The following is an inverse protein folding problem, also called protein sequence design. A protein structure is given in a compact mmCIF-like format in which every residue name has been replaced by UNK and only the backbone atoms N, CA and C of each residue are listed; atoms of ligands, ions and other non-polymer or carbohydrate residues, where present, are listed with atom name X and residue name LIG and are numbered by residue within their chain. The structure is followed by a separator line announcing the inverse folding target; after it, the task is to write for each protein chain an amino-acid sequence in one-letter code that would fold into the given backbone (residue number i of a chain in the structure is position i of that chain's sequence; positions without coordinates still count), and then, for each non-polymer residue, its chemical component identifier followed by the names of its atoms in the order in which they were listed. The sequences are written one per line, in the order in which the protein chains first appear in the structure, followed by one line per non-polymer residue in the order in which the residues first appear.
data_IF_091910851157
#
_entry.id   IF_091910851157
#
_cell.length_a   1.000
_cell.length_b   1.000
_cell.length_c   1.000
_cell.angle_alpha   90.00
_cell.angle_beta   90.00
_cell.angle_gamma   90.00
#
_symmetry.space_group_name_H-M   'P 1'
#
loop_
_entity.id
_entity.type
_entity.pdbx_description
1 polymer ?
#
# COMPACT_ATOMS: atom_id res chain seq x y z
N UNK A 1 -59.60 -8.64 44.05
CA UNK A 1 -59.09 -7.97 45.41
C UNK A 1 -57.85 -7.52 44.78
N UNK A 2 -57.56 -6.72 43.30
CA UNK A 2 -56.54 -5.74 43.98
C UNK A 2 -55.33 -5.46 44.94
N UNK A 3 -54.48 -5.27 44.30
CA UNK A 3 -53.15 -4.39 44.65
C UNK A 3 -52.46 -4.27 43.38
N UNK A 4 -52.48 -3.05 42.70
CA UNK A 4 -51.64 -1.95 41.70
C UNK A 4 -50.92 -1.36 42.82
N UNK A 5 -49.57 -1.07 42.15
CA UNK A 5 -48.85 -0.34 42.43
C UNK A 5 -48.13 -0.03 41.10
N UNK A 6 -48.19 1.22 40.45
CA UNK A 6 -47.47 1.78 39.46
C UNK A 6 -46.26 2.81 40.05
N UNK A 7 -45.42 2.47 39.56
CA UNK A 7 -44.23 3.43 39.38
C UNK A 7 -43.04 2.99 38.55
N UNK A 8 -42.28 3.61 37.85
CA UNK A 8 -42.74 4.71 36.24
C UNK A 8 -41.54 4.80 35.51
N UNK A 9 -41.81 4.86 34.30
CA UNK A 9 -40.86 5.71 33.39
C UNK A 9 -39.10 5.65 33.11
N UNK A 10 -38.72 4.83 31.83
CA UNK A 10 -37.59 5.03 31.59
C UNK A 10 -37.99 5.15 29.67
N UNK A 11 -39.16 5.51 29.21
CA UNK A 11 -38.56 6.90 28.04
C UNK A 11 -37.27 6.15 27.02
N UNK A 12 -38.00 6.20 25.79
CA UNK A 12 -38.17 6.38 24.81
C UNK A 12 -36.33 6.46 23.77
N UNK A 13 -36.61 5.89 23.06
CA UNK A 13 -37.25 5.93 21.68
C UNK A 13 -36.24 4.71 20.77
N UNK A 14 -37.18 4.76 19.73
CA UNK A 14 -36.75 3.94 18.06
C UNK A 14 -35.55 3.68 17.85
N UNK A 15 -35.42 2.43 17.31
CA UNK A 15 -34.78 1.48 16.12
C UNK A 15 -34.79 2.76 15.49
N UNK A 16 -33.25 3.19 14.60
CA UNK A 16 -32.54 3.75 13.42
C UNK A 16 -31.59 2.91 13.44
N UNK A 17 -31.65 1.91 12.03
CA UNK A 17 -31.33 1.78 11.26
C UNK A 17 -30.74 2.27 10.79
N UNK A 18 -29.04 3.01 10.73
CA UNK A 18 -28.47 4.20 9.74
C UNK A 18 -27.36 3.21 8.96
N UNK A 19 -27.70 2.43 7.89
CA UNK A 19 -26.66 2.15 6.99
C UNK A 19 -26.09 3.37 6.40
N UNK A 20 -24.71 4.08 6.96
CA UNK A 20 -23.97 4.97 6.47
C UNK A 20 -23.48 4.47 5.25
N UNK A 21 -23.37 4.56 4.24
CA UNK A 21 -22.84 4.55 3.23
C UNK A 21 -21.53 6.33 3.73
N UNK A 22 -20.79 5.57 4.52
CA UNK A 22 -19.69 6.54 4.17
C UNK A 22 -18.53 5.90 3.34
N UNK A 23 -19.04 6.91 2.05
CA UNK A 23 -17.99 7.59 1.08
C UNK A 23 -16.51 6.81 1.19
N UNK A 24 -17.04 6.29 -0.12
CA UNK A 24 -15.82 5.92 -1.11
C UNK A 24 -15.46 7.25 -1.72
N UNK A 25 -14.55 7.66 -0.41
CA UNK A 25 -13.56 8.82 -0.78
C UNK A 25 -12.24 9.09 -0.29
N UNK A 26 -11.35 8.57 -0.76
CA UNK A 26 -10.32 9.07 -1.12
C UNK A 26 -9.03 7.87 -1.00
N UNK A 27 -8.75 8.06 -2.67
CA UNK A 27 -7.48 7.65 -3.39
C UNK A 27 -6.49 7.94 -2.72
N UNK A 28 -6.01 7.40 -1.68
CA UNK A 28 -5.14 7.88 -0.97
C UNK A 28 -3.54 7.12 -1.77
N UNK A 29 -3.61 7.82 -3.01
CA UNK A 29 -2.13 7.95 -3.55
C UNK A 29 -1.25 9.37 -3.05
N UNK A 30 -0.74 9.10 -1.59
CA UNK A 30 -0.35 10.08 -1.38
C UNK A 30 1.23 9.87 -2.89
N UNK A 31 2.00 11.21 -2.72
CA UNK A 31 2.88 11.21 -3.63
C UNK A 31 4.33 10.87 -2.74
N UNK A 32 4.39 9.10 -2.63
CA UNK A 32 4.88 8.68 -1.42
C UNK A 32 6.10 7.42 -1.92
N UNK A 33 6.98 8.09 -2.22
CA UNK A 33 8.49 7.15 -1.97
C UNK A 33 8.20 6.07 -3.60
N UNK A 34 9.10 5.93 -4.30
CA UNK A 34 9.09 5.14 -5.59
C UNK A 34 9.33 3.60 -4.80
N UNK A 35 8.18 3.08 -3.98
CA UNK A 35 8.56 1.79 -4.19
C UNK A 35 9.35 0.91 -5.05
N UNK A 36 9.70 -0.41 -5.18
CA UNK A 36 10.26 -1.65 -5.88
C UNK A 36 9.87 -1.57 -6.88
N UNK A 37 8.17 -1.17 -7.27
CA UNK A 37 7.53 -1.24 -8.30
C UNK A 37 7.87 0.25 -9.20
N UNK A 38 8.22 1.20 -8.06
CA UNK A 38 8.22 2.53 -9.17
C UNK A 38 9.87 2.26 -9.58
N UNK A 39 10.60 1.44 -9.20
CA UNK A 39 11.65 1.83 -10.00
C UNK A 39 11.78 0.39 -11.31
N UNK A 40 10.29 -0.33 -11.65
CA UNK A 40 9.98 -1.30 -12.54
C UNK A 40 8.89 -0.95 -13.24
N UNK A 41 8.44 0.66 -13.02
CA UNK A 41 6.91 1.31 -13.23
C UNK A 41 6.71 1.19 -14.98
N UNK A 42 6.08 1.15 -15.38
CA UNK A 42 5.26 1.06 -16.41
C UNK A 42 5.78 2.08 -17.51
N UNK A 43 6.33 2.82 -17.31
CA UNK A 43 6.95 3.93 -17.90
C UNK A 43 8.69 3.39 -18.48
N UNK A 44 9.05 2.84 -17.69
CA UNK A 44 10.13 1.91 -17.95
C UNK A 44 9.80 1.06 -19.23
N UNK A 45 8.77 0.11 -18.94
CA UNK A 45 8.77 -1.30 -20.32
C UNK A 45 8.38 -0.34 -21.75
N UNK A 46 7.34 0.76 -21.60
CA UNK A 46 7.72 1.96 -23.19
C UNK A 46 9.01 1.63 -23.39
N UNK A 47 9.67 2.19 -22.90
CA UNK A 47 11.52 2.19 -23.24
C UNK A 47 11.64 1.38 -24.01
N UNK A 48 11.36 0.23 -23.85
CA UNK A 48 12.08 -1.32 -24.33
C UNK A 48 11.69 -1.83 -26.07
N UNK A 49 10.63 -1.04 -26.53
CA UNK A 49 10.50 -1.64 -27.86
C UNK A 49 10.11 -2.85 -27.94
N UNK A 50 8.77 -3.29 -26.89
CA UNK A 50 7.70 -4.53 -26.64
C UNK A 50 7.79 -4.87 -28.16
N UNK A 51 7.39 -6.50 -28.42
CA UNK A 51 6.13 -6.61 -28.87
C UNK A 51 5.04 -6.96 -28.73
N UNK A 52 3.72 -6.86 -29.62
CA UNK A 52 2.59 -7.21 -29.42
C UNK A 52 2.42 -7.97 -28.41
N UNK A 53 3.36 -9.82 -28.60
CA UNK A 53 2.95 -10.99 -27.88
C UNK A 53 3.85 -10.04 -25.90
N UNK A 54 4.81 -9.89 -26.21
CA UNK A 54 5.50 -9.02 -24.87
C UNK A 54 4.75 -8.69 -23.99
N UNK A 55 3.95 -7.46 -24.36
CA UNK A 55 3.34 -6.52 -24.05
C UNK A 55 1.60 -7.11 -23.70
N UNK A 56 1.19 -7.87 -24.14
CA UNK A 56 -0.12 -8.80 -23.83
C UNK A 56 0.58 -9.50 -22.82
N UNK A 57 2.01 -10.52 -22.27
CA UNK A 57 2.41 -11.16 -21.39
C UNK A 57 2.35 -10.47 -20.46
N UNK A 58 3.07 -8.99 -20.56
CA UNK A 58 3.58 -8.28 -19.23
C UNK A 58 2.20 -7.88 -18.78
N UNK A 59 1.24 -7.22 -19.31
CA UNK A 59 -0.18 -7.06 -19.09
C UNK A 59 -0.55 -7.89 -18.10
N UNK A 60 -0.81 -9.35 -18.96
CA UNK A 60 -1.66 -10.11 -17.82
C UNK A 60 -0.56 -10.35 -16.14
N UNK A 61 0.41 -10.76 -16.70
CA UNK A 61 1.50 -10.78 -15.23
C UNK A 61 1.38 -9.80 -14.20
N UNK A 62 1.10 -8.53 -15.19
CA UNK A 62 0.68 -7.30 -14.36
C UNK A 62 -1.17 -7.06 -13.27
N UNK A 63 -1.40 -7.46 -14.30
CA UNK A 63 -3.26 -8.31 -13.92
C UNK A 63 -3.26 -9.19 -12.33
N UNK A 64 -2.71 -10.58 -12.86
CA UNK A 64 -2.21 -11.43 -11.80
C UNK A 64 -1.40 -10.96 -10.62
N UNK A 65 -0.55 -10.11 -11.09
CA UNK A 65 0.26 -9.28 -9.65
C UNK A 65 -0.71 -8.34 -8.40
N UNK A 66 -1.87 -7.56 -9.23
CA UNK A 66 -2.73 -6.86 -8.98
C UNK A 66 -3.50 -7.67 -7.99
N UNK A 67 -3.90 -8.85 -8.62
CA UNK A 67 -4.85 -9.47 -7.90
C UNK A 67 -4.33 -10.37 -6.58
N UNK A 68 -3.01 -10.52 -6.59
CA UNK A 68 -2.04 -11.30 -5.22
C UNK A 68 -1.59 -10.03 -4.52
N UNK A 69 -1.44 -9.21 -4.75
CA UNK A 69 -1.25 -7.88 -3.84
C UNK A 69 -2.32 -7.35 -3.44
N UNK A 70 -3.01 -7.01 -3.61
CA UNK A 70 -4.45 -6.10 -3.63
C UNK A 70 -5.03 -6.67 -1.95
N UNK A 71 -5.70 -7.69 -2.17
CA UNK A 71 -6.09 -8.03 -0.49
C UNK A 71 -4.63 -8.02 0.11
N UNK A 72 -3.65 -8.30 -0.20
CA UNK A 72 -2.68 -8.15 1.34
C UNK A 72 -2.19 -6.89 1.40
N UNK A 73 -2.55 -5.85 0.36
CA UNK A 73 -2.61 -4.59 0.66
C UNK A 73 -3.76 -4.18 1.44
N UNK A 74 -4.74 -4.67 1.43
CA UNK A 74 -5.56 -3.87 2.24
C UNK A 74 -5.98 -4.32 3.67
N UNK A 75 -5.23 -5.60 4.08
CA UNK A 75 -4.66 -6.23 5.32
C UNK A 75 -4.14 -5.59 5.71
N UNK A 76 -3.06 -5.04 5.17
CA UNK A 76 -2.20 -4.65 5.93
C UNK A 76 -2.34 -3.10 6.19
N UNK A 77 -3.09 -2.46 5.37
CA UNK A 77 -3.92 -0.82 5.83
C UNK A 77 -4.55 -0.85 7.21
N UNK A 78 -5.26 -2.50 7.41
CA UNK A 78 -6.09 -2.68 8.94
C UNK A 78 -5.28 -2.64 9.53
N UNK A 79 -4.25 -4.06 9.27
CA UNK A 79 -3.02 -3.72 10.36
C UNK A 79 -2.87 -2.83 10.74
N UNK A 80 -2.48 -2.01 10.42
CA UNK A 80 -1.74 -0.10 10.57
C UNK A 80 -2.32 0.64 11.19
N UNK A 81 -4.02 0.77 10.89
CA UNK A 81 -4.65 1.17 11.14
C UNK A 81 -5.00 0.93 12.94
N UNK A 82 -5.54 -0.52 12.68
CA UNK A 82 -5.44 -1.17 14.06
C UNK A 82 -4.14 -0.93 15.01
N UNK A 83 -2.74 -0.96 14.48
CA UNK A 83 -1.72 -0.45 15.46
C UNK A 83 -1.80 0.76 15.56
N UNK A 84 -2.78 1.62 15.13
CA UNK A 84 -2.60 3.15 15.46
C UNK A 84 -3.80 3.66 16.53
N UNK A 85 -4.46 2.33 16.82
CA UNK A 85 -5.65 2.84 17.84
C UNK A 85 -5.17 2.11 19.26
N UNK A 86 -4.09 1.06 18.74
CA UNK A 86 -3.60 0.23 20.30
C UNK A 86 -2.54 1.12 20.83
N UNK A 87 -1.72 2.29 19.67
CA UNK A 87 -0.75 2.86 20.33
C UNK A 87 -1.34 4.19 21.35
N UNK A 88 -2.40 4.64 20.67
CA UNK A 88 -3.64 5.33 21.96
C UNK A 88 -4.30 4.94 22.97
N UNK A 89 -4.40 3.74 23.02
CA UNK A 89 -5.51 2.87 23.85
C UNK A 89 -4.28 2.78 25.30
N UNK A 90 -5.47 2.91 26.52
CA UNK A 90 -4.90 3.35 27.70
C UNK A 90 -5.83 2.49 28.69
N UNK A 91 -5.31 1.22 29.24
CA UNK A 91 -3.99 0.89 29.94
C UNK A 91 -3.32 0.59 28.46
N UNK A 92 -1.89 0.34 27.84
CA UNK A 92 -1.10 0.10 27.28
C UNK A 92 -0.87 -1.55 26.87
N UNK A 93 -1.78 -2.27 26.12
CA UNK A 93 -1.78 -3.51 25.59
C UNK A 93 -0.38 -3.86 24.77
N UNK A 94 0.97 -4.30 25.57
CA UNK A 94 1.69 -4.88 24.55
C UNK A 94 1.54 -6.35 23.93
N UNK A 95 1.03 -6.76 23.93
CA UNK A 95 0.21 -8.42 23.86
C UNK A 95 -0.72 -8.13 22.64
N UNK A 96 -1.44 -7.39 22.08
CA UNK A 96 -1.96 -6.84 21.25
C UNK A 96 -1.17 -6.17 20.33
N UNK A 97 -0.25 -5.14 20.71
CA UNK A 97 0.68 -4.76 19.71
C UNK A 97 1.36 -5.65 19.10
N UNK A 98 2.56 -6.34 19.72
CA UNK A 98 2.96 -6.99 18.77
C UNK A 98 2.52 -8.26 18.14
N UNK A 99 1.47 -8.98 18.24
CA UNK A 99 0.31 -9.49 17.56
C UNK A 99 0.17 -8.72 16.60
N UNK A 100 -0.26 -7.77 16.37
CA UNK A 100 -0.99 -6.66 15.06
C UNK A 100 0.73 -6.29 13.90
N UNK A 101 1.92 -6.47 15.11
CA UNK A 101 2.83 -5.75 13.99
C UNK A 101 3.81 -7.16 13.69
N UNK A 102 3.33 -8.51 14.42
CA UNK A 102 4.05 -9.44 13.69
C UNK A 102 2.76 -9.74 12.51
N UNK A 103 1.61 -9.37 12.41
CA UNK A 103 0.97 -9.70 11.06
C UNK A 103 0.71 -8.92 10.16
N UNK A 104 1.43 -7.73 10.51
CA UNK A 104 2.02 -6.45 10.12
C UNK A 104 3.16 -6.97 8.93
N UNK A 105 3.82 -7.60 9.46
CA UNK A 105 5.26 -7.75 9.54
C UNK A 105 5.15 -9.21 7.95
N UNK A 106 4.43 -10.26 8.19
CA UNK A 106 3.94 -11.37 7.69
C UNK A 106 3.56 -11.07 6.22
N UNK A 107 2.72 -9.96 6.28
CA UNK A 107 1.94 -9.08 5.13
C UNK A 107 2.55 -8.63 3.92
N UNK A 108 4.32 -7.83 4.71
CA UNK A 108 5.02 -7.75 4.17
C UNK A 108 5.96 -8.05 3.91
N UNK A 109 6.03 -9.51 3.70
CA UNK A 109 6.94 -10.07 3.40
C UNK A 109 6.24 -10.64 1.88
N UNK A 110 4.98 -11.40 2.81
CA UNK A 110 4.25 -11.73 1.31
C UNK A 110 4.32 -10.90 -0.25
N UNK A 111 3.87 -9.73 0.36
CA UNK A 111 3.92 -8.85 -0.52
C UNK A 111 4.74 -8.31 -1.10
N UNK A 112 6.54 -8.52 -0.53
CA UNK A 112 7.70 -8.52 -1.34
C UNK A 112 7.95 -9.65 -1.87
N UNK A 113 7.98 -10.98 -1.96
CA UNK A 113 7.99 -12.42 -2.08
C UNK A 113 7.59 -12.45 -3.40
N UNK A 114 5.50 -11.82 -3.73
CA UNK A 114 5.12 -11.36 -5.00
C UNK A 114 5.52 -10.51 -5.66
N UNK A 115 6.19 -9.26 -5.39
CA UNK A 115 6.93 -8.15 -6.15
C UNK A 115 8.13 -8.68 -6.87
N UNK A 116 8.75 -9.33 -6.25
CA UNK A 116 9.70 -10.46 -6.49
C UNK A 116 9.92 -11.70 -7.91
N UNK A 117 8.70 -12.03 -7.61
CA UNK A 117 7.96 -13.02 -8.80
C UNK A 117 7.25 -12.70 -9.83
N UNK A 118 6.74 -11.11 -9.59
CA UNK A 118 6.14 -10.50 -10.88
C UNK A 118 7.69 -9.83 -11.80
N UNK A 119 8.76 -9.33 -10.80
CA UNK A 119 9.82 -9.05 -12.00
C UNK A 119 10.82 -9.74 -12.40
N UNK A 120 10.63 -11.54 -11.90
CA UNK A 120 11.38 -12.21 -12.60
C UNK A 120 10.96 -13.01 -13.25
N UNK A 121 9.28 -12.54 -13.34
CA UNK A 121 8.23 -13.25 -14.60
C UNK A 121 8.48 -12.54 -15.58
N UNK A 122 8.28 -11.12 -15.50
CA UNK A 122 8.52 -9.89 -16.53
C UNK A 122 10.28 -9.91 -17.07
N UNK A 123 10.56 -10.23 -16.43
CA UNK A 123 12.19 -10.47 -17.05
C UNK A 123 12.51 -11.53 -17.83
N UNK A 124 11.93 -12.83 -17.32
CA UNK A 124 11.63 -13.96 -18.46
C UNK A 124 10.78 -13.66 -19.73
N UNK A 125 10.24 -12.55 -20.12
CA UNK A 125 9.25 -12.36 -21.46
C UNK A 125 10.59 -11.45 -22.15
N UNK A 126 11.22 -10.56 -21.64
CA UNK A 126 12.12 -9.88 -22.34
C UNK A 126 13.59 -10.71 -23.27
N UNK A 127 14.02 -10.37 -24.17
CA UNK A 127 14.84 -10.60 -24.99
C UNK A 127 16.06 -9.99 -23.69
N UNK A 128 17.52 -10.09 -24.56
CA UNK A 128 18.85 -10.00 -23.89
C UNK A 128 19.01 -8.46 -23.96
N UNK A 129 19.21 -8.07 -25.10
CA UNK A 129 19.35 -6.33 -25.00
C UNK A 129 18.24 -5.66 -24.40
N UNK A 130 17.05 -6.08 -24.47
CA UNK A 130 16.02 -5.45 -23.28
C UNK A 130 16.36 -5.43 -22.02
N UNK A 131 16.54 -6.97 -21.65
CA UNK A 131 17.17 -6.41 -20.30
C UNK A 131 18.09 -5.95 -20.07
N UNK A 132 19.28 -5.82 -20.80
CA UNK A 132 20.28 -4.69 -20.98
C UNK A 132 20.18 -3.63 -20.90
N UNK A 133 18.93 -3.28 -21.84
CA UNK A 133 18.58 -1.42 -21.95
C UNK A 133 17.61 -0.76 -20.32
N UNK A 134 16.65 -2.41 -20.06
CA UNK A 134 16.15 -2.26 -18.67
C UNK A 134 16.88 -1.55 -17.61
N UNK A 135 18.29 -2.47 -17.56
CA UNK A 135 19.16 -2.15 -16.39
C UNK A 135 20.32 -0.74 -16.76
N UNK A 136 20.53 -0.49 -18.07
CA UNK A 136 20.55 0.78 -18.24
C UNK A 136 19.68 1.96 -17.58
N UNK A 137 18.28 1.90 -18.22
CA UNK A 137 17.36 2.67 -17.82
C UNK A 137 17.16 3.10 -16.14
N UNK A 138 17.37 1.94 -15.15
CA UNK A 138 17.34 2.15 -14.19
C UNK A 138 18.04 2.91 -13.77
N UNK A 139 19.59 2.18 -13.89
CA UNK A 139 20.70 3.18 -13.18
C UNK A 139 20.57 4.70 -13.59
N UNK A 140 20.03 4.98 -14.80
CA UNK A 140 20.15 6.38 -15.38
C UNK A 140 18.89 7.13 -14.16
N UNK A 141 17.74 6.53 -13.92
CA UNK A 141 16.28 6.66 -13.16
C UNK A 141 16.98 7.23 -11.56
N UNK A 142 18.47 6.19 -11.35
CA UNK A 142 18.54 6.17 -10.14
C UNK A 142 19.47 7.62 -9.64
N UNK A 143 20.66 7.74 -10.54
CA UNK A 143 21.19 8.62 -11.01
C UNK A 143 20.29 10.30 -10.61
N UNK A 144 19.23 10.06 -11.69
CA UNK A 144 18.47 11.03 -11.54
C UNK A 144 17.70 11.17 -10.06
N UNK A 145 16.85 10.34 -9.35
CA UNK A 145 16.66 10.44 -8.22
C UNK A 145 17.86 10.92 -7.13
N UNK A 146 18.93 10.63 -7.27
CA UNK A 146 20.01 10.85 -6.29
C UNK A 146 20.53 12.11 -6.49
N UNK A 147 20.23 12.92 -7.70
CA UNK A 147 20.41 14.22 -7.60
C UNK A 147 19.28 15.30 -7.59
N UNK A 148 18.10 14.88 -8.00
CA UNK A 148 16.81 15.16 -7.18
C UNK A 148 16.97 15.44 -6.05
N UNK A 149 17.01 14.22 -4.93
CA UNK A 149 17.42 14.08 -3.66
C UNK A 149 18.62 14.86 -3.35
N UNK A 150 19.54 15.30 -3.85
CA UNK A 150 20.97 16.46 -3.71
C UNK A 150 20.28 17.87 -3.80
N UNK A 151 19.47 18.11 -4.65
CA UNK A 151 19.37 19.85 -4.80
C UNK A 151 18.07 19.82 -3.60
N UNK A 152 16.99 18.89 -3.16
CA UNK A 152 15.96 19.29 -2.93
C UNK A 152 16.17 18.62 -1.29
N UNK A 153 17.21 17.99 -1.11
CA UNK A 153 16.82 17.48 0.55
C UNK A 153 18.08 17.90 1.12
N UNK A 154 18.82 18.69 0.18
CA UNK A 154 19.94 19.82 1.23
C UNK A 154 19.62 21.01 1.34
N UNK A 155 19.16 21.29 2.56
CA UNK A 155 19.15 22.63 2.79
C UNK A 155 17.57 23.50 3.03
N UNK A 156 17.07 23.14 4.12
CA UNK A 156 16.49 25.03 4.47
C UNK A 156 17.03 25.48 5.75
N UNK A 157 18.15 25.14 6.23
CA UNK A 157 18.54 25.44 7.74
C UNK A 157 19.42 26.51 7.65
N UNK A 158 19.94 27.43 6.50
CA UNK A 158 21.35 28.55 7.12
C UNK A 158 21.20 29.73 5.95
N UNK A 159 19.84 29.73 6.85
CA UNK A 159 19.32 31.93 5.83
C UNK A 159 18.62 32.33 7.47
N UNK A 160 18.98 31.70 8.59
CA UNK A 160 18.64 32.58 10.41
C UNK A 160 19.40 32.74 10.55
N UNK A 161 20.61 33.82 10.62
CA UNK A 161 21.66 34.19 11.56
C UNK A 161 21.73 35.93 11.39
#
# INVERSE_FOLDING_TARGET
MKTTKQIAIGVLIAASLLTSPALFAQPGFGPGRPGMMGRMGPPLLEQLQLSGDQRTQIEAIFAGGRDAIHPLAQQLREKRAALGEAARALPFDETLVRSLAQQAGDLQAEMTVSRVQIANQLRGVLTEDQRTRLSQLRAERLQQFKEWRRQHMARPDQQQS
#
